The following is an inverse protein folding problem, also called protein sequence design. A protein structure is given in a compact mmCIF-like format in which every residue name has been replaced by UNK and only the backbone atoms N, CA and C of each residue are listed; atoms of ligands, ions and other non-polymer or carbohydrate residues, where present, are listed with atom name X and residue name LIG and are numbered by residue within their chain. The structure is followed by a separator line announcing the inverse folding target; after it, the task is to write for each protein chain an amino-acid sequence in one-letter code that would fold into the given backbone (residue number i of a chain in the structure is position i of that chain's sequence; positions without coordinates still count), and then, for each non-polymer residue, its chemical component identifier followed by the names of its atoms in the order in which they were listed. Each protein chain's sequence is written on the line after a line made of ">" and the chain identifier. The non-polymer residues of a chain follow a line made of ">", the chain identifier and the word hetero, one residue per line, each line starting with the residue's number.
data_IF_448405827453
#
_entry.id   IF_448405827453
#
_cell.length_a   1.000
_cell.length_b   1.000
_cell.length_c   1.000
_cell.angle_alpha   90.00
_cell.angle_beta   90.00
_cell.angle_gamma   90.00
#
_symmetry.space_group_name_H-M   'P 1'
#
loop_
_entity.id
_entity.type
_entity.pdbx_description
1 polymer ?
#
# COMPACT_ATOMS: atom_id res chain seq x y z
N UNK A 1 23.13 36.48 8.16
CA UNK A 1 22.34 35.05 8.71
C UNK A 1 20.98 35.39 9.34
N UNK A 2 19.97 36.13 9.06
CA UNK A 2 18.90 36.77 9.18
C UNK A 2 17.99 35.95 9.32
N UNK A 3 17.85 34.39 8.94
CA UNK A 3 16.87 33.15 9.19
C UNK A 3 17.47 32.59 10.55
N UNK A 4 18.39 32.23 11.04
CA UNK A 4 18.77 31.86 12.35
C UNK A 4 18.80 32.86 13.37
N UNK A 5 18.38 33.66 13.26
CA UNK A 5 18.04 34.97 14.06
C UNK A 5 16.80 35.04 14.62
N UNK A 6 15.67 34.62 13.64
CA UNK A 6 14.50 34.54 14.02
C UNK A 6 14.26 32.68 14.16
N UNK A 7 12.99 33.09 15.26
CA UNK A 7 12.82 31.82 16.08
C UNK A 7 11.53 31.02 14.95
N UNK A 8 11.32 31.79 14.13
CA UNK A 8 10.40 31.15 13.11
C UNK A 8 10.97 30.97 11.94
N UNK A 9 12.19 31.40 11.40
CA UNK A 9 13.08 31.58 10.44
C UNK A 9 13.59 29.82 10.83
N UNK A 10 14.19 29.49 11.88
CA UNK A 10 14.41 28.47 12.46
C UNK A 10 13.39 26.88 12.17
N UNK A 11 12.37 27.62 13.24
CA UNK A 11 11.25 26.38 12.75
C UNK A 11 10.80 25.88 11.39
N UNK A 12 10.51 27.17 10.05
CA UNK A 12 10.73 26.93 9.01
C UNK A 12 11.78 25.70 8.90
N UNK A 13 13.19 26.05 8.92
CA UNK A 13 14.32 25.19 8.49
C UNK A 13 14.16 23.71 9.07
N UNK A 14 13.99 23.31 10.25
CA UNK A 14 13.21 22.52 11.10
C UNK A 14 12.22 21.29 10.47
N UNK A 15 11.14 22.38 9.86
CA UNK A 15 9.95 21.51 9.13
C UNK A 15 10.44 21.02 7.69
N UNK A 16 11.09 21.94 7.12
CA UNK A 16 11.67 21.71 5.65
C UNK A 16 12.47 19.57 5.80
N UNK A 17 13.76 20.22 6.77
CA UNK A 17 14.54 19.08 7.32
C UNK A 17 13.62 17.83 7.54
N UNK A 18 12.30 18.13 8.80
CA UNK A 18 11.73 17.13 8.85
C UNK A 18 11.05 16.41 8.01
N UNK A 19 10.44 17.35 7.26
CA UNK A 19 9.85 16.29 5.67
C UNK A 19 10.31 15.62 5.23
N UNK A 20 11.75 15.98 4.92
CA UNK A 20 12.86 15.33 3.96
C UNK A 20 13.23 14.25 4.61
N UNK A 21 13.62 14.32 6.28
CA UNK A 21 14.49 13.02 7.11
C UNK A 21 13.46 11.71 6.90
N UNK A 22 11.66 12.70 7.17
CA UNK A 22 10.78 11.61 7.66
C UNK A 22 10.31 10.70 6.62
N UNK A 23 10.74 11.50 5.08
CA UNK A 23 10.41 10.84 4.08
C UNK A 23 11.28 9.54 3.68
N UNK A 24 12.71 9.96 3.51
CA UNK A 24 13.93 8.85 3.11
C UNK A 24 13.70 7.97 4.51
N UNK A 25 13.49 8.32 6.19
CA UNK A 25 12.86 7.31 7.02
C UNK A 25 12.07 6.14 6.60
N UNK A 26 10.58 6.66 5.94
CA UNK A 26 9.69 6.17 5.55
C UNK A 26 9.90 4.96 4.36
N UNK A 27 10.52 5.47 3.44
CA UNK A 27 10.93 4.71 2.71
C UNK A 27 12.11 3.95 2.87
N UNK A 28 12.95 3.63 4.17
CA UNK A 28 13.82 2.82 4.48
C UNK A 28 13.01 1.85 5.81
N UNK A 29 12.20 2.29 6.58
CA UNK A 29 11.11 1.21 7.38
C UNK A 29 10.37 0.70 6.69
N UNK A 30 9.22 0.96 6.37
CA UNK A 30 9.04 0.80 5.28
C UNK A 30 9.52 0.73 4.25
N UNK A 31 10.86 -0.95 4.19
CA UNK A 31 11.16 -1.51 2.95
C UNK A 31 11.45 -2.98 2.76
N UNK A 32 10.21 -3.26 2.03
CA UNK A 32 10.00 -5.00 2.53
C UNK A 32 11.41 -5.73 2.79
N UNK A 33 11.50 -5.90 3.61
CA UNK A 33 12.83 -7.04 3.95
C UNK A 33 12.10 -7.94 3.58
N UNK A 34 11.68 -8.65 2.61
CA UNK A 34 12.06 -9.61 1.42
C UNK A 34 12.68 -9.79 1.12
N UNK A 35 13.65 -10.83 2.14
CA UNK A 35 14.45 -11.72 2.00
C UNK A 35 13.87 -12.61 0.69
N UNK A 36 14.45 -12.00 -0.86
CA UNK A 36 14.47 -13.44 -1.66
C UNK A 36 15.55 -14.03 -0.77
N UNK A 37 15.44 -14.62 0.24
CA UNK A 37 16.40 -16.12 0.05
C UNK A 37 15.58 -17.07 -1.00
N UNK A 38 16.95 -17.01 -1.90
CA UNK A 38 16.73 -18.22 -2.84
C UNK A 38 16.72 -20.27 -2.72
N UNK A 39 16.04 -19.67 -0.97
CA UNK A 39 14.96 -21.27 -0.62
C UNK A 39 14.00 -20.80 -1.55
N UNK A 40 13.63 -21.60 -2.28
CA UNK A 40 12.31 -22.17 -2.46
C UNK A 40 11.47 -22.17 -1.41
N UNK A 41 10.05 -21.71 -0.78
CA UNK A 41 9.68 -21.71 0.16
C UNK A 41 8.94 -22.81 -0.16
N UNK A 42 9.67 -23.74 0.60
CA UNK A 42 8.82 -24.90 0.76
C UNK A 42 7.26 -25.06 1.53
N UNK A 43 6.02 -24.45 1.15
CA UNK A 43 4.70 -24.17 1.33
C UNK A 43 4.37 -25.06 1.51
N UNK A 44 4.29 -26.43 1.52
CA UNK A 44 3.66 -27.78 1.32
C UNK A 44 4.11 -28.57 1.98
N UNK A 45 5.57 -28.10 2.53
CA UNK A 45 6.55 -29.70 2.71
C UNK A 45 6.01 -29.94 3.85
N UNK A 46 5.41 -29.51 4.90
CA UNK A 46 4.75 -30.08 6.35
C UNK A 46 3.25 -30.20 6.74
N UNK A 47 2.57 -30.45 4.67
CA UNK A 47 1.15 -30.65 4.20
C UNK A 47 1.10 -32.18 4.52
N UNK A 48 0.60 -32.87 5.78
CA UNK A 48 0.74 -33.94 6.28
C UNK A 48 -0.88 -34.94 5.45
N UNK A 49 -1.52 -34.37 5.36
CA UNK A 49 -2.37 -34.73 4.21
C UNK A 49 -2.62 -35.03 2.75
N UNK A 50 -1.57 -34.65 2.13
CA UNK A 50 -1.34 -34.32 1.01
C UNK A 50 -0.65 -35.53 0.31
N UNK A 51 -0.87 -36.40 -0.54
CA UNK A 51 0.44 -37.58 -1.12
C UNK A 51 1.65 -36.12 -1.97
N UNK A 52 2.52 -37.19 -1.84
CA UNK A 52 3.77 -37.00 -2.34
C UNK A 52 3.87 -35.94 -3.38
N UNK A 53 3.14 -36.35 -4.79
CA UNK A 53 2.59 -36.27 -6.40
C UNK A 53 1.82 -34.97 -6.17
N UNK A 54 0.97 -35.23 -5.26
CA UNK A 54 0.21 -33.77 -4.88
C UNK A 54 0.98 -32.22 -4.57
N UNK A 55 1.81 -33.17 -3.61
CA UNK A 55 2.64 -31.89 -2.62
C UNK A 55 3.53 -31.42 -3.93
N UNK A 56 4.23 -32.10 -4.24
CA UNK A 56 5.29 -32.01 -5.42
C UNK A 56 4.56 -30.45 -6.11
N UNK A 57 3.43 -31.22 -7.29
CA UNK A 57 3.06 -30.48 -8.07
C UNK A 57 2.25 -28.94 -7.45
N UNK A 58 1.90 -28.80 -6.11
CA UNK A 58 1.49 -27.68 -5.48
C UNK A 58 2.39 -26.85 -5.41
N UNK A 59 3.74 -27.33 -4.89
CA UNK A 59 5.15 -26.67 -4.87
C UNK A 59 5.56 -25.78 -6.42
N UNK A 60 5.38 -26.75 -6.79
CA UNK A 60 5.80 -26.23 -8.47
C UNK A 60 5.04 -25.40 -9.02
N UNK A 61 3.63 -25.13 -8.73
CA UNK A 61 2.35 -24.61 -8.73
C UNK A 61 2.70 -22.73 -8.08
N UNK A 62 3.47 -22.80 -6.59
CA UNK A 62 3.58 -22.01 -5.72
C UNK A 62 4.74 -21.14 -5.95
N UNK A 63 5.54 -22.16 -6.49
CA UNK A 63 7.11 -21.40 -7.38
C UNK A 63 6.64 -20.73 -8.51
N UNK A 64 5.69 -20.76 -9.47
CA UNK A 64 5.29 -20.15 -10.48
C UNK A 64 4.50 -18.72 -9.95
N UNK A 65 3.90 -18.74 -9.14
CA UNK A 65 3.38 -17.12 -8.65
C UNK A 65 3.80 -16.95 -7.47
N UNK A 66 4.61 -16.77 -7.08
CA UNK A 66 6.19 -16.24 -6.08
C UNK A 66 6.07 -14.94 -6.94
N UNK A 67 6.56 -15.13 -8.06
CA UNK A 67 7.00 -13.53 -8.78
C UNK A 67 6.00 -12.67 -8.53
N UNK A 68 4.97 -13.05 -8.97
CA UNK A 68 3.47 -12.09 -9.04
C UNK A 68 3.37 -11.70 -7.69
N UNK A 69 3.25 -12.78 -6.33
CA UNK A 69 3.41 -12.06 -4.77
C UNK A 69 3.89 -11.48 -4.69
N UNK A 70 5.44 -11.09 -5.16
CA UNK A 70 6.59 -10.32 -4.95
C UNK A 70 6.14 -8.81 -5.29
N UNK A 71 5.36 -9.32 -6.45
CA UNK A 71 5.17 -7.47 -6.90
C UNK A 71 3.82 -6.81 -6.28
N UNK A 72 3.15 -8.04 -5.98
CA UNK A 72 2.12 -7.15 -5.09
C UNK A 72 2.59 -7.06 -3.82
N UNK A 73 3.33 -7.65 -2.93
CA UNK A 73 3.78 -7.37 -1.47
C UNK A 73 4.79 -5.87 -1.64
N UNK A 74 5.02 -5.75 -2.81
CA UNK A 74 5.96 -4.45 -3.08
C UNK A 74 4.98 -3.37 -2.95
N UNK A 75 4.35 -3.63 -4.23
CA UNK A 75 3.32 -2.25 -4.31
C UNK A 75 2.69 -2.28 -3.29
N UNK A 76 1.61 -3.06 -2.54
CA UNK A 76 1.02 -2.80 -1.22
C UNK A 76 1.78 -1.94 -0.12
N UNK A 77 3.41 -1.84 0.00
CA UNK A 77 4.20 -2.00 0.66
C UNK A 77 4.43 -0.39 0.48
N UNK A 78 4.69 -0.31 -0.86
CA UNK A 78 4.94 1.35 -1.54
C UNK A 78 3.41 2.06 -1.06
N UNK A 79 2.07 1.64 -1.81
CA UNK A 79 0.87 2.60 -1.23
C UNK A 79 0.68 2.46 0.47
N UNK A 80 1.22 1.85 0.88
CA UNK A 80 1.22 1.76 2.44
C UNK A 80 2.14 2.98 3.25
N UNK A 81 3.24 2.54 2.50
CA UNK A 81 4.11 3.58 3.34
C UNK A 81 3.78 5.37 2.79
N UNK A 82 3.49 5.41 1.46
CA UNK A 82 2.77 6.67 0.76
C UNK A 82 1.50 7.08 1.69
N UNK A 83 0.47 5.68 1.77
CA UNK A 83 -0.43 6.55 2.81
C UNK A 83 -0.16 7.22 4.32
N UNK A 84 0.93 6.25 4.63
CA UNK A 84 0.94 6.49 6.40
C UNK A 84 1.47 7.79 6.02
N UNK A 85 2.37 8.09 5.31
CA UNK A 85 3.39 9.65 5.37
C UNK A 85 2.34 11.04 4.95
N UNK A 86 1.90 10.38 4.39
CA UNK A 86 0.56 11.61 3.94
C UNK A 86 -0.48 11.96 5.09
N UNK A 87 -0.67 10.79 5.67
CA UNK A 87 -2.18 11.17 7.03
C UNK A 87 -1.12 11.43 8.10
N UNK A 88 0.42 11.20 8.14
CA UNK A 88 1.02 11.87 9.53
C UNK A 88 1.42 13.23 8.88
N UNK A 89 1.72 13.52 7.92
CA UNK A 89 1.75 14.90 7.35
C UNK A 89 0.73 15.91 7.18
N UNK A 90 -0.44 15.63 7.28
CA UNK A 90 -1.84 16.23 6.84
C UNK A 90 -2.37 16.40 8.26
N UNK A 91 -2.14 15.28 8.80
CA UNK A 91 -2.44 15.56 10.51
C UNK A 91 -1.56 16.74 11.33
N UNK A 92 -0.29 16.61 11.08
CA UNK A 92 0.88 17.19 11.57
C UNK A 92 0.00 18.96 11.31
N UNK A 93 0.11 19.34 10.09
CA UNK A 93 -0.39 20.43 9.21
C UNK A 93 -1.60 21.37 10.02
N UNK A 94 -2.72 20.24 9.88
CA UNK A 94 -3.70 20.67 10.17
C UNK A 94 -4.10 20.75 11.62
N UNK A 95 -3.50 20.50 12.92
CA UNK A 95 -3.32 20.35 14.32
C UNK A 95 -2.19 21.80 14.45
N UNK A 96 -1.09 21.68 13.74
CA UNK A 96 -0.50 23.14 13.65
C UNK A 96 -0.52 24.67 13.46
N UNK A 97 -1.75 24.31 12.23
CA UNK A 97 -2.23 25.66 11.95
C UNK A 97 -3.23 26.68 12.98
N UNK A 98 -3.76 26.22 13.70
CA UNK A 98 -4.70 27.11 14.70
C UNK A 98 -3.20 27.62 15.88
N UNK A 99 -1.91 27.14 15.82
CA UNK A 99 -1.05 27.88 16.66
C UNK A 99 -0.12 28.95 16.05
N UNK A 100 0.10 28.63 14.92
CA UNK A 100 0.64 29.39 13.81
C UNK A 100 0.36 30.74 13.23
N UNK A 101 -0.93 30.11 13.19
CA UNK A 101 -1.72 31.70 12.35
C UNK A 101 -1.90 32.59 12.78
N UNK A 102 -2.12 33.19 13.91
CA UNK A 102 -2.24 34.56 15.03
C UNK A 102 -0.34 35.39 14.68
N UNK A 103 0.92 34.69 14.57
CA UNK A 103 1.92 35.38 13.99
C UNK A 103 2.07 35.58 12.43
N UNK A 104 1.14 35.06 11.69
CA UNK A 104 1.24 34.98 10.16
C UNK A 104 1.42 36.98 9.93
N UNK A 105 0.40 37.70 10.92
CA UNK A 105 0.31 39.18 10.66
C UNK A 105 1.82 39.69 10.69
N UNK A 106 2.92 38.89 11.82
CA UNK A 106 4.06 40.28 12.35
C UNK A 106 4.94 39.52 11.79
N UNK A 107 5.21 38.65 11.50
CA UNK A 107 6.44 37.60 11.41
C UNK A 107 6.08 37.10 9.66
N UNK A 108 7.56 37.72 8.81
CA UNK A 108 7.73 36.83 7.76
C UNK A 108 7.63 35.16 7.62
N UNK A 109 8.58 34.69 8.36
CA UNK A 109 9.43 33.07 8.32
C UNK A 109 7.52 32.54 8.71
N UNK A 110 6.96 33.03 9.69
CA UNK A 110 5.76 32.54 10.08
C UNK A 110 4.48 31.97 9.14
N UNK A 111 4.54 33.29 8.18
CA UNK A 111 3.60 33.56 6.91
C UNK A 111 3.97 32.53 6.03
N UNK A 112 5.63 32.17 5.75
CA UNK A 112 6.22 31.41 4.74
C UNK A 112 5.81 29.94 5.37
N UNK A 113 5.83 29.53 6.83
CA UNK A 113 5.91 28.54 7.12
C UNK A 113 4.24 27.64 6.84
N UNK A 114 3.22 28.45 7.44
CA UNK A 114 1.87 28.49 7.02
C UNK A 114 1.58 28.40 5.36
N UNK A 115 2.15 29.01 4.26
CA UNK A 115 1.57 29.13 2.96
C UNK A 115 2.23 28.13 2.77
N UNK A 116 4.09 27.15 2.83
CA UNK A 116 4.42 26.23 2.77
C UNK A 116 3.49 25.01 3.03
N UNK A 117 3.60 25.27 4.22
CA UNK A 117 2.79 23.60 5.04
C UNK A 117 1.18 23.56 4.30
N UNK A 118 0.90 24.81 4.18
CA UNK A 118 -0.93 23.90 3.46
C UNK A 118 -0.87 23.91 2.37
N UNK A 119 0.40 24.31 0.95
CA UNK A 119 0.08 23.86 -0.16
C UNK A 119 1.11 22.92 -0.43
N UNK A 120 2.19 22.41 0.79
CA UNK A 120 2.52 20.85 0.75
C UNK A 120 1.27 19.71 1.05
N UNK A 121 0.59 20.37 2.20
CA UNK A 121 -0.63 19.42 2.64
C UNK A 121 -1.63 19.08 1.72
N UNK A 122 -1.89 19.75 0.69
CA UNK A 122 -2.86 20.11 -0.47
C UNK A 122 -2.51 19.36 -1.51
N UNK A 123 -1.16 19.19 -2.02
CA UNK A 123 -0.22 18.13 -2.99
C UNK A 123 -0.82 17.53 -2.39
N UNK A 124 0.12 16.77 -1.29
CA UNK A 124 -0.05 15.47 -0.80
C UNK A 124 -1.10 14.98 -0.51
N UNK A 125 -2.56 15.41 -0.55
CA UNK A 125 -3.82 14.92 -0.24
C UNK A 125 -4.37 15.24 -1.93
N UNK A 126 -3.95 15.43 -2.41
CA UNK A 126 -4.07 15.58 -3.99
C UNK A 126 -3.68 14.21 -4.45
N UNK A 127 -2.14 14.02 -4.08
CA UNK A 127 -1.72 12.72 -4.92
C UNK A 127 -2.38 11.57 -4.18
N UNK A 128 -2.74 11.75 -2.74
CA UNK A 128 -3.26 10.26 -2.18
C UNK A 128 -4.53 9.95 -2.48
N UNK A 129 -5.26 11.01 -3.16
CA UNK A 129 -6.74 10.91 -3.70
C UNK A 129 -6.46 10.13 -5.10
N UNK A 130 -6.27 11.00 -6.03
CA UNK A 130 -5.42 10.88 -7.09
C UNK A 130 -4.96 9.40 -7.28
N UNK A 131 -4.06 9.16 -6.69
CA UNK A 131 -3.29 7.49 -6.64
C UNK A 131 -4.41 6.60 -5.61
N UNK A 132 -5.72 7.06 -5.43
CA UNK A 132 -6.43 6.03 -4.49
C UNK A 132 -5.53 5.03 -3.40
N UNK A 133 -4.12 5.42 -3.06
CA UNK A 133 -3.26 4.93 -2.28
C UNK A 133 -3.69 4.44 -0.92
N UNK A 134 -5.07 4.32 0.00
CA UNK A 134 -5.43 3.56 1.10
C UNK A 134 -6.00 2.72 -0.16
N UNK A 135 -6.58 2.64 -0.98
CA UNK A 135 -7.49 1.18 -1.51
C UNK A 135 -6.60 0.50 -2.21
N UNK A 136 -5.50 0.41 -2.94
CA UNK A 136 -4.88 -0.09 -3.56
C UNK A 136 -3.99 -0.81 -2.40
N UNK A 137 -3.69 -0.11 -1.27
CA UNK A 137 -2.81 -0.60 -0.39
C UNK A 137 -3.82 -1.69 0.29
N UNK A 138 -4.92 -1.80 0.66
CA UNK A 138 -5.98 -2.41 0.80
C UNK A 138 -5.75 -3.77 0.25
N UNK A 139 -6.45 -3.33 -1.17
CA UNK A 139 -6.32 -4.64 -2.38
C UNK A 139 -5.29 -5.32 -2.44
N UNK A 140 -3.95 -4.64 -2.52
CA UNK A 140 -2.90 -5.70 -2.78
C UNK A 140 -2.82 -6.71 -1.86
N UNK A 141 -2.71 -5.96 -0.29
CA UNK A 141 -3.14 -6.95 0.94
C UNK A 141 -3.88 -7.77 0.58
N UNK A 142 -5.14 -7.52 0.46
CA UNK A 142 -6.34 -8.93 0.09
C UNK A 142 -5.80 -10.13 -0.53
N UNK A 143 -5.15 -9.87 -1.93
CA UNK A 143 -4.86 -10.38 -2.87
C UNK A 143 -3.71 -11.48 -2.31
N UNK A 144 -2.75 -10.92 -1.59
CA UNK A 144 -1.94 -11.80 -0.96
C UNK A 144 -1.87 -12.81 0.02
N UNK A 145 -3.40 -11.92 0.83
CA UNK A 145 -4.13 -12.86 2.07
C UNK A 145 -4.91 -13.97 1.42
N UNK A 146 -5.17 -13.74 0.31
CA UNK A 146 -6.18 -14.78 -0.11
C UNK A 146 -5.55 -16.00 -0.82
N UNK A 147 -4.47 -15.46 -0.99
CA UNK A 147 -3.18 -16.71 -1.95
C UNK A 147 -2.96 -17.55 -1.08
N UNK A 148 -2.39 -16.96 0.14
CA UNK A 148 -2.24 -17.15 1.68
C UNK A 148 -3.14 -18.55 2.57
N UNK A 149 -4.51 -18.09 2.00
CA UNK A 149 -5.48 -18.69 2.92
C UNK A 149 -5.41 -19.65 2.01
N UNK A 150 -5.43 -19.34 0.76
CA UNK A 150 -5.60 -21.01 -0.12
C UNK A 150 -5.05 -21.95 -0.04
N UNK A 151 -3.26 -21.63 0.17
CA UNK A 151 -2.39 -22.83 0.84
C UNK A 151 -2.76 -22.95 1.64
N UNK A 152 -3.24 -22.29 3.08
CA UNK A 152 -3.69 -22.99 4.32
C UNK A 152 -4.64 -23.94 4.10
N UNK A 153 -5.42 -23.48 3.30
CA UNK A 153 -6.36 -24.58 3.08
C UNK A 153 -6.36 -26.12 2.56
N UNK A 154 -5.57 -25.85 1.60
CA UNK A 154 -4.79 -26.74 0.77
C UNK A 154 -4.40 -27.68 1.95
N UNK A 155 -3.41 -26.94 2.67
CA UNK A 155 -2.69 -27.64 3.43
C UNK A 155 -3.32 -28.63 4.77
N UNK A 156 -4.40 -28.09 5.38
CA UNK A 156 -5.04 -28.17 6.68
C UNK A 156 -6.45 -28.68 6.58
N UNK A 157 -7.14 -28.48 5.41
CA UNK A 157 -8.50 -29.44 5.01
C UNK A 157 -8.45 -29.11 3.11
N UNK A 158 -7.65 -30.47 3.17
CA UNK A 158 -7.85 -30.22 1.38
C UNK A 158 -9.18 -30.53 0.73
N UNK A 159 -9.73 -31.57 1.43
CA UNK A 159 -11.03 -32.04 1.06
C UNK A 159 -11.54 -30.92 0.81
N UNK A 160 -11.42 -29.88 1.06
CA UNK A 160 -12.44 -28.50 0.85
C UNK A 160 -12.33 -27.92 -0.85
N UNK A 161 -11.18 -28.74 -1.32
CA UNK A 161 -10.84 -28.58 -2.84
C UNK A 161 -11.43 -29.91 -3.78
N UNK A 162 -11.84 -30.90 -2.94
CA UNK A 162 -13.09 -31.59 -3.52
C UNK A 162 -12.65 -33.40 -3.08
N UNK A 163 -12.52 -34.31 -3.67
CA UNK A 163 -12.29 -35.42 -3.83
C UNK A 163 -11.25 -35.77 -4.92
N UNK A 164 -10.14 -36.71 -4.19
CA UNK A 164 -9.51 -37.00 -4.96
C UNK A 164 -8.36 -35.94 -5.42
N UNK A 165 -6.93 -36.44 -5.38
CA UNK A 165 -6.33 -35.63 -5.98
C UNK A 165 -6.12 -34.86 -6.96
N UNK A 166 -6.50 -35.59 -8.37
CA UNK A 166 -6.92 -34.72 -9.46
C UNK A 166 -8.07 -33.29 -9.31
N UNK A 167 -9.06 -33.73 -8.54
CA UNK A 167 -10.12 -32.12 -8.21
C UNK A 167 -9.35 -30.95 -7.73
N UNK A 168 -8.41 -31.76 -6.69
CA UNK A 168 -7.97 -31.08 -5.76
C UNK A 168 -7.01 -29.65 -6.38
N UNK A 169 -6.40 -30.15 -7.37
CA UNK A 169 -5.24 -29.90 -8.18
C UNK A 169 -5.93 -28.81 -8.91
N UNK A 170 -7.32 -29.05 -9.83
CA UNK A 170 -8.06 -27.92 -10.68
C UNK A 170 -8.92 -27.27 -9.72
N UNK A 171 -9.45 -27.30 -8.63
CA UNK A 171 -10.16 -26.86 -7.44
C UNK A 171 -8.90 -25.59 -7.21
N UNK A 172 -8.01 -26.13 -6.50
CA UNK A 172 -6.70 -25.17 -6.36
C UNK A 172 -6.11 -24.06 -7.51
N UNK A 173 -6.31 -25.04 -8.65
CA UNK A 173 -5.81 -24.01 -9.86
C UNK A 173 -6.42 -22.82 -9.95
N UNK A 174 -7.94 -23.26 -10.06
CA UNK A 174 -8.94 -22.22 -10.47
C UNK A 174 -9.06 -21.07 -8.99
N UNK A 175 -9.04 -21.75 -7.94
CA UNK A 175 -9.17 -20.37 -6.66
C UNK A 175 -7.76 -19.85 -7.04
N UNK A 176 -6.63 -19.83 -7.26
CA UNK A 176 -5.63 -19.14 -7.48
C UNK A 176 -5.68 -18.47 -8.46
N UNK A 177 -6.02 -18.86 -9.82
CA UNK A 177 -6.26 -17.80 -10.89
C UNK A 177 -7.37 -16.77 -10.88
N UNK A 178 -8.42 -17.22 -10.62
CA UNK A 178 -9.65 -16.36 -9.96
C UNK A 178 -8.60 -14.99 -9.53
N UNK A 179 -7.54 -15.22 -8.61
CA UNK A 179 -7.45 -14.11 -7.53
C UNK A 179 -6.24 -13.05 -8.58
N UNK A 180 -5.35 -13.89 -9.50
CA UNK A 180 -4.74 -13.16 -10.17
C UNK A 180 -5.50 -12.40 -11.03
N UNK A 181 -6.61 -12.94 -11.49
CA UNK A 181 -7.40 -12.13 -12.14
C UNK A 181 -8.11 -10.96 -11.75
N UNK A 182 -8.67 -11.20 -10.70
CA UNK A 182 -8.43 -9.96 -9.76
C UNK A 182 -7.56 -8.77 -9.42
N UNK A 183 -6.56 -9.54 -9.05
CA UNK A 183 -4.98 -8.33 -9.14
C UNK A 183 -4.98 -8.05 -10.48
N UNK A 184 -4.95 -8.60 -11.80
CA UNK A 184 -5.02 -7.90 -12.83
C UNK A 184 -5.70 -6.36 -13.18
N UNK A 185 -6.81 -6.55 -13.03
CA UNK A 185 -8.06 -5.90 -12.71
C UNK A 185 -7.37 -4.70 -11.89
N UNK A 186 -6.92 -4.85 -10.66
CA UNK A 186 -6.24 -3.82 -9.99
C UNK A 186 -4.79 -3.88 -10.27
N UNK A 187 -4.41 -4.10 -11.37
CA UNK A 187 -3.14 -3.35 -11.94
C UNK A 187 -3.91 -2.10 -12.81
N UNK A 188 -4.99 -2.57 -13.77
CA UNK A 188 -5.26 -1.68 -15.30
C UNK A 188 -6.20 -0.51 -14.67
N UNK A 189 -7.21 -0.66 -13.18
CA UNK A 189 -7.49 -0.05 -13.02
C UNK A 189 -6.53 1.28 -11.90
N UNK A 190 -5.79 1.32 -12.08
CA UNK A 190 -4.75 1.81 -11.48
C UNK A 190 -4.01 3.23 -12.35
N UNK A 191 -4.48 3.23 -13.37
CA UNK A 191 -3.99 3.94 -14.05
C UNK A 191 -5.09 5.18 -13.80
N UNK A 192 -4.74 6.40 -13.62
CA UNK A 192 -5.22 7.85 -13.50
C UNK A 192 -5.87 8.51 -14.15
N UNK A 193 -7.13 8.12 -13.69
CA UNK A 193 -8.11 8.81 -14.84
C UNK A 193 -8.35 9.88 -14.65
N UNK A 194 -7.88 11.31 -15.40
CA UNK A 194 -8.29 12.41 -14.78
C UNK A 194 -9.76 13.48 -15.02
N UNK A 195 -10.13 12.68 -15.26
CA UNK A 195 -11.89 12.76 -15.71
C UNK A 195 -12.82 12.05 -14.30
N UNK A 196 -12.38 11.00 -13.78
CA UNK A 196 -13.02 10.70 -12.59
C UNK A 196 -14.50 11.40 -11.45
N UNK A 197 -13.21 12.56 -11.74
CA UNK A 197 -14.12 13.27 -10.31
C UNK A 197 -14.98 14.60 -10.72
N UNK A 198 -15.01 14.35 -11.77
CA UNK A 198 -16.83 15.28 -12.36
C UNK A 198 -18.15 14.84 -12.77
N UNK A 199 -17.88 13.84 -12.41
CA UNK A 199 -18.95 12.72 -12.88
C UNK A 199 -19.81 11.79 -11.70
N UNK A 200 -19.51 12.19 -10.49
CA UNK A 200 -20.12 12.10 -9.18
C UNK A 200 -20.77 13.32 -8.27
N UNK A 201 -21.16 13.91 -9.38
CA UNK A 201 -22.22 15.08 -8.62
C UNK A 201 -23.82 15.40 -9.82
N UNK A 202 -23.81 14.22 -10.65
CA UNK A 202 -25.26 14.45 -11.61
C UNK A 202 -26.55 12.97 -11.03
N UNK A 203 -25.74 12.16 -10.40
CA UNK A 203 -26.21 11.06 -9.73
C UNK A 203 -27.59 10.88 -8.94
N UNK A 204 -27.23 12.13 -7.71
CA UNK A 204 -28.04 12.29 -6.39
C UNK A 204 -29.03 13.18 -6.98
N UNK A 205 -29.70 13.26 -8.29
CA UNK A 205 -30.66 14.53 -7.91
C UNK A 205 -31.43 13.88 -8.92
N UNK A 206 -32.33 12.92 -9.14
CA UNK A 206 -33.45 12.36 -9.31
C UNK A 206 -34.52 11.74 -8.39
N UNK A 207 -34.81 12.17 -7.64
CA UNK A 207 -36.02 11.79 -7.01
C UNK A 207 -37.57 12.76 -6.40
#
# INVERSE_FOLDING_TARGET
>A
MKVLDDVWGVILILYLMSVIITAVVFYKIFKPQLKVKSVRYNAFNDAAFLSSELRRWLQEHYDSITPVLYIWQKRAWRYGAMHYYIVLWTTITSLSLPFTIQYVANNEYARLLVQIATAFSAIMFGLHSTFKMKELYQRYRLLESSIYMNVRKMKYDPDSFGEGDENKRINYAIAIEKIREDGRSIEIDNIPNPISTANKRDDDGEK
#
